data_IF_357225550045
#
_entry.id   IF_357225550045
#
_cell.length_a   1.000
_cell.length_b   1.000
_cell.length_c   1.000
_cell.angle_alpha   90.00
_cell.angle_beta   90.00
_cell.angle_gamma   90.00
#
_symmetry.space_group_name_H-M   'P 1'
#
loop_
_entity.id
_entity.type
_entity.pdbx_description
1 polymer ?
#
# COMPACT_ATOMS: atom_id res chain seq x y z
N UNK A 1 2.06 -10.60 -16.05
CA UNK A 1 1.31 -11.13 -14.77
C UNK A 1 1.70 -12.81 -15.13
N UNK A 2 2.33 -13.93 -14.46
CA UNK A 2 2.16 -14.92 -14.31
C UNK A 2 1.58 -15.96 -14.02
N UNK A 3 0.99 -17.17 -14.55
CA UNK A 3 0.32 -18.20 -14.42
C UNK A 3 0.36 -18.91 -13.01
N UNK A 4 -0.29 -19.00 -12.24
CA UNK A 4 0.07 -19.82 -11.04
C UNK A 4 -1.62 -19.97 -10.43
N UNK A 5 -1.09 -21.85 -10.38
CA UNK A 5 -2.13 -23.12 -9.74
C UNK A 5 -1.99 -22.45 -8.11
N UNK A 6 -3.08 -22.01 -7.84
CA UNK A 6 -3.84 -22.23 -5.89
C UNK A 6 -4.57 -22.78 -5.73
N UNK A 7 -5.10 -23.10 -4.95
CA UNK A 7 -5.97 -23.48 -3.51
C UNK A 7 -6.93 -22.21 -3.39
N UNK A 8 -7.82 -21.92 -3.14
CA UNK A 8 -8.10 -20.47 -2.83
C UNK A 8 -9.77 -21.14 -1.98
N UNK A 9 -9.46 -20.37 -0.90
CA UNK A 9 -11.03 -20.41 0.19
C UNK A 9 -12.30 -19.41 -0.69
N UNK A 10 -12.89 -19.99 -1.08
CA UNK A 10 -14.11 -19.45 -1.88
C UNK A 10 -14.90 -18.45 -1.07
N UNK A 11 -15.39 -19.13 0.21
CA UNK A 11 -16.26 -18.15 1.02
C UNK A 11 -15.11 -16.56 1.07
N UNK A 12 -13.61 -16.96 1.41
CA UNK A 12 -12.95 -15.48 1.51
C UNK A 12 -13.16 -14.70 -0.12
N UNK A 13 -13.28 -15.89 -0.90
CA UNK A 13 -13.07 -14.45 -2.27
C UNK A 13 -14.11 -14.05 -2.55
N UNK A 14 -15.23 -14.94 -1.91
CA UNK A 14 -16.82 -13.42 -1.89
C UNK A 14 -16.64 -13.19 -1.58
N UNK A 15 -16.40 -12.84 0.09
CA UNK A 15 -15.90 -11.46 0.81
C UNK A 15 -15.51 -11.32 0.57
N UNK A 16 -14.06 -11.15 -0.21
CA UNK A 16 -13.37 -10.22 -0.95
C UNK A 16 -14.05 -9.36 -2.07
N UNK A 17 -14.40 -10.48 -3.18
CA UNK A 17 -14.90 -9.73 -3.93
C UNK A 17 -16.03 -8.89 -3.26
N UNK A 18 -16.77 -9.07 -2.47
CA UNK A 18 -18.10 -7.52 -2.17
C UNK A 18 -17.48 -6.46 -1.19
N UNK A 19 -16.17 -6.53 -0.81
CA UNK A 19 -15.78 -5.49 0.00
C UNK A 19 -14.84 -4.99 -0.95
N UNK A 20 -14.15 -5.26 -2.51
CA UNK A 20 -13.53 -4.72 -3.71
C UNK A 20 -14.59 -4.57 -4.63
N UNK A 21 -15.48 -4.87 -4.74
CA UNK A 21 -16.34 -4.46 -5.69
C UNK A 21 -15.87 -5.32 -6.95
N UNK A 22 -15.22 -6.21 -7.32
CA UNK A 22 -14.24 -6.86 -8.25
C UNK A 22 -15.76 -8.60 -8.69
N UNK A 23 -15.42 -8.27 -9.72
CA UNK A 23 -16.50 -9.43 -10.81
C UNK A 23 -15.33 -10.56 -11.11
N UNK A 24 -14.27 -10.33 -11.30
CA UNK A 24 -13.36 -11.69 -11.32
C UNK A 24 -12.56 -12.31 -10.44
N UNK A 25 -12.44 -13.35 -9.78
CA UNK A 25 -11.41 -14.04 -9.22
C UNK A 25 -9.87 -13.48 -9.24
N UNK A 26 -9.58 -13.65 -10.73
CA UNK A 26 -7.99 -12.65 -10.99
C UNK A 26 -8.26 -11.25 -10.36
N UNK A 27 -9.15 -10.48 -10.89
CA UNK A 27 -9.22 -9.41 -10.44
C UNK A 27 -9.29 -9.03 -8.81
N UNK A 28 -10.40 -9.92 -8.37
CA UNK A 28 -10.06 -9.61 -6.65
C UNK A 28 -9.12 -9.86 -6.07
N UNK A 29 -8.01 -11.29 -6.77
CA UNK A 29 -6.80 -11.62 -6.25
C UNK A 29 -5.68 -10.52 -6.36
N UNK A 30 -5.49 -9.69 -7.53
CA UNK A 30 -4.57 -8.93 -7.84
C UNK A 30 -4.93 -7.53 -6.86
N UNK A 31 -5.68 -6.99 -7.22
CA UNK A 31 -6.33 -5.90 -6.26
C UNK A 31 -6.41 -6.24 -5.00
N UNK A 32 -6.85 -7.73 -4.29
CA UNK A 32 -6.11 -7.72 -3.01
C UNK A 32 -5.07 -7.89 -2.71
N UNK A 33 -4.21 -8.34 -3.49
CA UNK A 33 -2.46 -7.90 -3.03
C UNK A 33 -1.76 -7.10 -3.28
N UNK A 34 -2.56 -5.90 -4.16
CA UNK A 34 -2.36 -5.04 -4.31
C UNK A 34 -2.59 -3.68 -2.99
N UNK A 35 -3.59 -4.11 -2.89
CA UNK A 35 -4.35 -3.53 -1.21
C UNK A 35 -3.43 -3.85 -0.31
N UNK A 36 -2.81 -4.78 -0.28
CA UNK A 36 -1.99 -5.05 1.02
C UNK A 36 -0.59 -4.76 0.96
N UNK A 37 0.01 -4.79 -0.10
CA UNK A 37 1.08 -4.48 -0.32
C UNK A 37 1.32 -2.44 -0.18
N UNK A 38 0.04 -1.62 -0.99
CA UNK A 38 0.07 -0.57 -0.29
C UNK A 38 -0.13 -0.13 1.45
N UNK A 39 -1.14 -0.76 2.24
CA UNK A 39 -1.09 -0.30 3.28
C UNK A 39 0.22 -0.92 4.13
N UNK A 40 1.14 -2.06 3.38
CA UNK A 40 2.79 -2.15 4.34
C UNK A 40 3.61 -1.13 4.06
N UNK A 41 3.65 -0.57 2.04
CA UNK A 41 4.15 0.90 2.39
C UNK A 41 3.80 1.66 3.01
N UNK A 42 2.26 2.36 3.17
CA UNK A 42 1.84 3.65 4.13
C UNK A 42 2.52 3.10 5.74
N UNK A 43 2.43 2.05 6.33
CA UNK A 43 2.75 1.59 7.50
C UNK A 43 4.46 2.16 7.34
N UNK A 44 5.37 1.28 6.66
CA UNK A 44 6.66 1.71 6.50
C UNK A 44 6.67 3.31 6.43
N UNK A 45 6.18 3.75 5.71
CA UNK A 45 6.37 5.69 5.59
C UNK A 45 6.10 6.31 6.88
N UNK A 46 4.68 6.32 7.67
CA UNK A 46 4.34 6.47 8.67
C UNK A 46 5.72 6.06 9.69
N UNK A 47 5.96 5.02 9.90
CA UNK A 47 7.14 4.36 10.77
C UNK A 47 8.62 5.22 10.52
N UNK A 48 8.62 5.48 9.36
CA UNK A 48 10.06 6.49 8.90
C UNK A 48 9.68 7.98 9.27
N UNK A 49 8.80 8.34 9.29
CA UNK A 49 8.05 9.75 9.84
C UNK A 49 7.89 9.77 11.71
N UNK A 50 7.79 8.96 12.07
CA UNK A 50 7.87 8.48 13.60
C UNK A 50 9.00 8.18 14.04
N UNK A 51 10.25 7.57 13.42
CA UNK A 51 11.32 7.47 13.63
C UNK A 51 12.05 8.35 13.77
N UNK A 52 12.00 9.94 13.21
CA UNK A 52 12.92 10.67 13.89
C UNK A 52 13.46 10.84 12.36
N UNK A 53 13.52 9.97 11.23
CA UNK A 53 14.48 10.42 10.43
C UNK A 53 14.41 11.31 8.88
N UNK A 54 13.53 12.35 9.69
CA UNK A 54 12.96 13.35 8.69
C UNK A 54 13.00 14.68 9.77
N UNK A 55 14.14 14.67 10.71
CA UNK A 55 13.98 16.04 11.51
C UNK A 55 14.19 17.03 10.78
N UNK A 56 14.91 17.17 9.77
CA UNK A 56 15.38 18.46 8.30
C UNK A 56 14.51 18.57 7.90
N UNK A 57 12.87 17.66 7.82
CA UNK A 57 11.54 18.32 7.29
C UNK A 57 11.57 19.31 8.03
N UNK A 58 11.31 19.22 9.47
CA UNK A 58 11.12 20.24 10.66
C UNK A 58 12.01 21.58 10.55
N UNK A 59 13.03 21.91 10.00
CA UNK A 59 13.86 22.70 10.03
C UNK A 59 13.54 23.93 9.05
N UNK A 60 12.99 25.22 9.48
CA UNK A 60 12.30 25.98 8.69
C UNK A 60 13.75 26.79 7.75
N UNK A 61 14.59 26.75 8.06
CA UNK A 61 16.18 27.15 7.10
C UNK A 61 16.57 26.14 6.31
N UNK A 62 16.54 24.73 6.62
CA UNK A 62 16.57 23.88 5.48
C UNK A 62 15.41 23.66 4.08
N UNK A 63 14.47 23.41 4.99
CA UNK A 63 13.48 23.70 3.99
C UNK A 63 12.84 24.94 3.05
N UNK A 64 13.45 26.20 3.45
CA UNK A 64 13.09 27.65 2.78
C UNK A 64 13.93 27.39 1.75
N UNK A 65 15.73 26.69 1.95
CA UNK A 65 16.91 26.42 0.66
C UNK A 65 16.06 25.92 -0.14
N UNK A 66 15.22 24.75 -0.28
CA UNK A 66 14.61 23.69 -0.67
C UNK A 66 14.06 23.60 -1.79
N UNK A 67 13.34 24.99 -1.80
CA UNK A 67 11.95 25.72 -2.85
C UNK A 67 12.71 26.64 -3.35
N UNK A 68 13.92 27.60 -3.20
CA UNK A 68 14.19 28.94 -3.62
C UNK A 68 15.06 28.25 -5.26
N UNK A 69 14.32 27.41 -5.62
CA UNK A 69 15.30 27.54 -7.15
C UNK A 69 14.56 28.27 -8.02
#
# INVERSE_FOLDING_TARGET
>A
MAKTLIDIDEVALVRAKSALGTTTKKETVNQALATVAALAGRRRDLERFVADAHADLRDVDIMSSAWQR
#
